data_IF_473359556342
#
_entry.id   IF_473359556342
#
_cell.length_a   1.000
_cell.length_b   1.000
_cell.length_c   1.000
_cell.angle_alpha   90.00
_cell.angle_beta   90.00
_cell.angle_gamma   90.00
#
_symmetry.space_group_name_H-M   'P 1'
#
loop_
_entity.id
_entity.type
_entity.pdbx_description
1 polymer ?
#
# COMPACT_ATOMS: atom_id res chain seq x y z
N UNK A 1 -52.01 30.06 8.36
CA UNK A 1 -52.59 29.63 8.83
C UNK A 1 -52.90 28.13 7.80
N UNK A 2 -52.53 27.11 8.21
CA UNK A 2 -53.29 25.51 7.20
C UNK A 2 -52.22 24.67 7.64
N UNK A 3 -52.63 24.01 9.06
CA UNK A 3 -52.18 22.90 9.54
C UNK A 3 -52.92 21.55 8.62
N UNK A 4 -51.34 20.64 7.86
CA UNK A 4 -52.33 19.05 7.52
C UNK A 4 -51.71 18.40 8.72
N UNK A 5 -52.24 16.94 8.61
CA UNK A 5 -51.74 15.91 9.63
C UNK A 5 -51.06 15.41 8.44
N UNK A 6 -50.14 14.64 9.64
CA UNK A 6 -49.41 13.51 9.18
C UNK A 6 -50.41 12.41 9.22
N UNK A 7 -50.64 11.43 8.62
CA UNK A 7 -51.17 10.04 8.84
C UNK A 7 -49.79 8.90 8.64
N UNK A 8 -49.67 8.59 9.88
CA UNK A 8 -48.47 7.35 10.22
C UNK A 8 -49.36 5.76 9.99
N UNK A 9 -48.53 5.38 8.79
CA UNK A 9 -48.77 3.91 8.30
C UNK A 9 -47.96 3.24 9.45
N UNK A 10 -48.40 2.22 9.86
CA UNK A 10 -47.87 0.85 10.67
C UNK A 10 -47.70 -0.20 9.77
N UNK A 11 -46.74 -0.61 9.18
CA UNK A 11 -46.63 -1.89 8.11
C UNK A 11 -46.29 -2.88 9.55
N UNK A 12 -46.65 -4.07 9.93
CA UNK A 12 -46.36 -5.15 10.32
C UNK A 12 -45.93 -6.40 9.56
N UNK A 13 -44.76 -6.55 8.97
CA UNK A 13 -44.46 -7.71 8.21
C UNK A 13 -43.49 -9.09 9.26
N UNK A 14 -44.43 -9.90 9.02
CA UNK A 14 -43.65 -11.27 9.43
C UNK A 14 -42.77 -11.29 9.02
N UNK A 15 -41.80 -12.04 9.88
CA UNK A 15 -40.38 -12.74 9.99
C UNK A 15 -40.97 -14.21 9.57
N UNK A 16 -40.53 -15.09 8.50
CA UNK A 16 -40.09 -15.95 8.17
C UNK A 16 -38.64 -16.49 8.52
N UNK A 17 -38.38 -17.55 9.57
CA UNK A 17 -37.28 -18.10 9.79
C UNK A 17 -37.41 -19.73 9.38
N UNK A 18 -36.22 -19.18 8.48
CA UNK A 18 -35.34 -20.60 7.37
C UNK A 18 -34.18 -21.01 8.14
N UNK A 19 -34.52 -22.18 8.92
CA UNK A 19 -33.34 -22.96 9.13
C UNK A 19 -32.74 -23.65 8.12
N UNK A 20 -31.26 -23.27 7.66
CA UNK A 20 -30.53 -24.05 6.82
C UNK A 20 -29.82 -24.88 7.44
N UNK A 21 -29.85 -26.11 7.47
CA UNK A 21 -28.49 -27.09 8.36
C UNK A 21 -27.05 -26.91 7.45
N UNK A 22 -26.05 -27.14 8.11
CA UNK A 22 -24.86 -26.91 7.43
C UNK A 22 -24.43 -28.49 7.14
N UNK A 23 -24.28 -28.13 5.85
CA UNK A 23 -23.76 -29.91 5.41
C UNK A 23 -22.25 -30.20 5.74
N UNK A 24 -21.87 -30.36 6.00
CA UNK A 24 -20.38 -31.46 6.83
C UNK A 24 -19.54 -32.08 5.70
N UNK A 25 -18.87 -31.22 5.27
CA UNK A 25 -18.09 -32.11 3.68
C UNK A 25 -17.15 -33.13 4.41
N UNK A 26 -17.14 -33.85 4.49
CA UNK A 26 -16.00 -35.32 4.58
C UNK A 26 -14.61 -34.71 4.27
N UNK A 27 -13.84 -34.93 4.86
CA UNK A 27 -12.46 -34.65 4.01
C UNK A 27 -11.87 -36.11 4.13
N UNK A 28 -11.79 -36.60 2.27
CA UNK A 28 -10.61 -37.62 2.08
C UNK A 28 -9.59 -38.19 3.01
N UNK A 29 -9.31 -39.54 3.30
CA UNK A 29 -8.46 -39.91 3.80
C UNK A 29 -6.95 -39.55 2.43
N UNK A 30 -5.96 -38.95 3.86
CA UNK A 30 -4.37 -39.05 3.35
C UNK A 30 -4.06 -40.01 2.57
N UNK A 31 -2.79 -39.77 1.69
CA UNK A 31 -2.05 -41.02 1.02
C UNK A 31 -1.09 -41.27 2.55
N UNK A 32 -0.70 -42.87 2.98
CA UNK A 32 -0.19 -43.29 3.18
C UNK A 32 1.35 -43.75 2.54
N UNK A 33 2.19 -43.33 2.93
CA UNK A 33 3.68 -43.09 2.27
C UNK A 33 4.44 -44.67 3.31
N UNK A 34 4.53 -45.73 2.38
CA UNK A 34 4.99 -47.21 2.57
C UNK A 34 6.35 -47.12 2.83
N UNK A 35 6.92 -46.98 4.48
CA UNK A 35 8.42 -47.44 4.11
C UNK A 35 8.83 -48.54 3.35
N UNK A 36 10.09 -48.74 2.87
CA UNK A 36 10.42 -49.83 2.12
C UNK A 36 11.61 -50.10 3.21
N UNK A 37 11.95 -50.77 3.75
CA UNK A 37 13.37 -51.18 4.75
C UNK A 37 14.20 -52.29 3.92
N UNK A 38 15.23 -51.83 3.77
CA UNK A 38 15.97 -53.05 3.34
C UNK A 38 17.43 -52.88 3.61
N UNK A 39 17.98 -53.21 4.94
CA UNK A 39 19.82 -53.27 4.91
C UNK A 39 20.08 -55.04 5.00
N UNK A 40 21.29 -55.72 5.03
CA UNK A 40 22.39 -54.97 4.77
C UNK A 40 23.19 -55.87 4.19
N UNK A 41 24.54 -55.11 3.86
CA UNK A 41 25.87 -56.35 3.56
C UNK A 41 27.11 -55.93 3.66
N UNK A 42 28.06 -55.83 4.50
CA UNK A 42 29.50 -55.80 4.92
C UNK A 42 30.07 -57.22 5.15
N UNK A 43 31.33 -57.42 4.80
CA UNK A 43 32.82 -55.95 4.12
C UNK A 43 33.43 -57.02 3.19
N UNK A 44 34.75 -57.45 2.48
CA UNK A 44 36.15 -57.23 3.17
C UNK A 44 37.36 -56.57 3.03
N UNK A 45 37.83 -56.41 3.66
CA UNK A 45 39.45 -55.97 4.27
C UNK A 45 40.54 -55.66 3.25
N UNK A 46 41.31 -54.99 3.38
CA UNK A 46 43.13 -54.64 3.47
C UNK A 46 43.58 -54.07 1.86
N UNK A 47 44.16 -53.13 2.03
CA UNK A 47 45.54 -52.87 0.84
C UNK A 47 46.30 -51.67 1.84
N UNK A 48 47.25 -52.09 2.38
CA UNK A 48 48.02 -50.82 3.35
C UNK A 48 48.94 -50.34 2.12
N UNK A 49 48.94 -48.82 2.30
CA UNK A 49 50.03 -47.94 1.22
C UNK A 49 50.13 -46.89 2.39
N UNK A 50 51.48 -46.22 2.95
CA UNK A 50 51.62 -45.59 3.26
C UNK A 50 52.52 -43.99 2.62
N UNK A 51 52.11 -42.99 2.49
CA UNK A 51 52.99 -42.13 1.39
C UNK A 51 52.49 -40.85 2.38
N UNK A 52 53.69 -40.54 2.30
CA UNK A 52 53.50 -38.70 3.23
C UNK A 52 52.85 -37.91 2.29
N UNK A 53 51.98 -37.17 3.61
CA UNK A 53 51.26 -36.20 3.18
C UNK A 53 52.58 -34.96 2.92
N UNK A 54 53.33 -34.06 2.34
CA UNK A 54 52.94 -32.24 2.42
C UNK A 54 52.22 -31.54 3.13
N UNK A 55 52.16 -30.26 3.99
CA UNK A 55 50.85 -30.07 4.21
C UNK A 55 50.48 -28.90 3.15
N UNK A 56 49.43 -28.91 2.83
CA UNK A 56 49.01 -27.78 1.18
C UNK A 56 48.37 -27.06 2.37
N UNK A 57 48.93 -25.50 2.38
CA UNK A 57 48.16 -24.38 2.83
C UNK A 57 46.82 -24.38 2.66
N UNK A 58 46.37 -24.10 3.97
CA UNK A 58 44.83 -23.34 3.61
C UNK A 58 44.93 -21.95 3.30
N UNK A 59 44.06 -21.79 2.19
CA UNK A 59 43.69 -20.52 1.82
C UNK A 59 42.76 -19.99 2.65
N UNK A 60 42.66 -18.36 2.57
CA UNK A 60 41.67 -17.52 3.29
C UNK A 60 39.99 -18.21 2.71
N UNK A 61 39.69 -18.81 3.89
CA UNK A 61 38.35 -19.28 3.43
C UNK A 61 37.45 -17.96 3.65
N UNK A 62 36.76 -17.57 1.86
CA UNK A 62 36.27 -16.78 1.94
C UNK A 62 34.88 -16.90 2.65
N UNK A 63 34.52 -15.86 3.31
CA UNK A 63 33.38 -15.78 4.23
C UNK A 63 32.40 -15.31 3.38
N UNK A 64 30.96 -16.13 3.36
CA UNK A 64 29.67 -16.35 2.47
C UNK A 64 29.78 -15.01 2.30
N UNK A 65 29.31 -14.08 1.45
CA UNK A 65 28.73 -13.13 1.18
C UNK A 65 26.85 -12.97 1.86
N UNK A 66 26.47 -12.24 2.58
CA UNK A 66 25.41 -12.52 3.44
C UNK A 66 24.19 -12.52 2.40
N UNK A 67 23.12 -13.52 2.46
CA UNK A 67 22.56 -13.87 1.12
C UNK A 67 21.29 -11.92 1.24
N UNK A 68 20.85 -12.20 0.41
CA UNK A 68 20.49 -10.53 0.08
C UNK A 68 19.06 -10.69 0.90
N UNK A 69 18.87 -9.74 1.55
CA UNK A 69 17.98 -9.69 2.70
C UNK A 69 16.60 -9.17 1.84
N UNK A 70 15.40 -10.64 2.07
CA UNK A 70 14.10 -10.18 1.69
C UNK A 70 13.34 -8.61 1.64
N UNK A 71 12.85 -8.54 0.77
CA UNK A 71 12.38 -7.38 0.74
C UNK A 71 10.92 -7.44 0.57
N UNK A 72 10.08 -6.28 1.12
CA UNK A 72 8.74 -6.15 1.09
C UNK A 72 7.97 -5.06 0.36
N UNK A 73 7.29 -4.58 -0.73
CA UNK A 73 6.53 -3.44 -0.76
C UNK A 73 5.61 -2.94 0.32
N UNK A 74 5.86 -1.31 0.80
CA UNK A 74 5.03 -0.66 1.26
C UNK A 74 5.11 0.89 1.17
N UNK A 75 3.54 1.07 1.65
CA UNK A 75 2.70 2.66 1.01
C UNK A 75 3.67 3.56 1.57
N UNK A 76 3.86 4.64 1.05
CA UNK A 76 3.99 5.91 1.39
C UNK A 76 2.88 6.56 1.33
N UNK A 77 2.76 7.44 2.06
CA UNK A 77 1.62 8.63 1.82
C UNK A 77 2.00 9.91 1.46
N UNK A 78 2.38 10.46 0.28
CA UNK A 78 2.35 12.37 0.63
C UNK A 78 1.25 12.85 0.03
N UNK A 79 1.48 13.77 -0.32
CA UNK A 79 0.48 14.94 -0.86
C UNK A 79 0.60 15.51 -1.99
N UNK A 80 -0.50 15.89 -2.66
CA UNK A 80 -0.80 16.25 -4.04
C UNK A 80 -1.50 17.53 -4.17
N UNK A 81 -1.63 18.86 -4.52
CA UNK A 81 -3.18 19.66 -4.35
C UNK A 81 -3.70 19.18 -2.99
N UNK A 82 -3.12 19.57 -1.94
CA UNK A 82 -3.80 19.22 -0.97
C UNK A 82 -4.57 17.92 0.07
N UNK A 83 -4.12 16.81 -1.10
CA UNK A 83 -4.75 15.50 -1.11
C UNK A 83 -3.92 14.65 -0.82
N UNK A 84 -3.93 13.51 0.04
CA UNK A 84 -3.18 12.30 0.25
C UNK A 84 -2.79 11.59 -1.25
N UNK A 85 -1.74 11.00 -1.74
CA UNK A 85 -1.22 10.61 -2.59
C UNK A 85 -0.15 9.23 -2.22
N UNK A 86 -0.82 8.05 -2.96
CA UNK A 86 0.09 6.79 -2.28
C UNK A 86 1.30 6.71 -3.23
N UNK A 87 2.12 6.41 -3.29
CA UNK A 87 3.50 5.58 -3.48
C UNK A 87 3.63 4.40 -2.95
N UNK A 88 4.99 3.84 -3.57
CA UNK A 88 5.09 1.79 -2.74
C UNK A 88 6.90 2.44 -2.83
N UNK A 89 7.27 1.78 -1.68
CA UNK A 89 8.96 1.59 -1.17
C UNK A 89 9.05 0.30 -0.99
N UNK A 90 10.36 0.06 -1.17
CA UNK A 90 10.85 -1.18 -0.61
C UNK A 90 11.56 -1.73 0.72
N UNK A 91 11.42 -2.15 1.67
CA UNK A 91 12.04 -2.52 3.15
C UNK A 91 12.30 -3.56 3.24
N UNK A 92 13.24 -3.90 3.98
CA UNK A 92 13.58 -5.14 4.45
C UNK A 92 12.40 -6.04 4.99
N UNK A 93 12.68 -6.91 5.03
CA UNK A 93 11.05 -8.17 5.74
C UNK A 93 12.10 -8.47 7.23
N UNK A 94 11.39 -7.60 8.36
CA UNK A 94 11.92 -7.65 9.42
C UNK A 94 10.91 -7.22 10.38
N UNK A 95 11.09 -7.33 11.93
CA UNK A 95 9.94 -7.59 12.85
C UNK A 95 9.66 -5.90 13.07
N UNK A 96 10.32 -4.78 12.57
CA UNK A 96 10.32 -3.61 12.36
C UNK A 96 9.63 -2.95 11.28
N UNK A 97 8.79 -3.47 9.93
CA UNK A 97 8.00 -3.45 8.58
C UNK A 97 7.32 -1.53 8.92
N UNK A 98 6.57 -1.87 10.03
CA UNK A 98 5.98 -0.59 10.21
C UNK A 98 6.95 0.47 10.46
N UNK A 99 7.79 0.74 11.12
CA UNK A 99 9.55 1.46 11.35
C UNK A 99 9.56 1.86 10.08
N UNK A 100 10.17 0.74 8.80
CA UNK A 100 11.01 0.90 7.95
C UNK A 100 9.88 1.72 6.90
N UNK A 101 8.58 1.73 6.85
CA UNK A 101 7.18 1.89 6.39
C UNK A 101 7.33 3.57 6.93
N UNK A 102 7.57 4.03 7.97
CA UNK A 102 7.21 5.52 8.53
C UNK A 102 8.86 6.35 8.38
N UNK A 103 10.25 5.58 8.32
CA UNK A 103 11.35 6.03 8.02
C UNK A 103 11.37 6.22 6.50
N UNK A 104 10.71 5.52 5.36
CA UNK A 104 10.49 5.98 4.30
C UNK A 104 9.36 6.92 3.75
N UNK A 105 8.62 7.56 4.65
CA UNK A 105 7.80 8.64 4.46
C UNK A 105 8.51 9.71 4.76
N UNK A 106 9.23 9.32 5.91
CA UNK A 106 9.98 10.80 6.44
C UNK A 106 11.54 10.79 5.89
N UNK A 107 11.67 9.64 4.52
CA UNK A 107 13.25 10.55 3.88
C UNK A 107 11.92 11.60 2.32
N UNK A 108 10.43 11.27 2.29
CA UNK A 108 10.29 11.94 1.56
C UNK A 108 9.69 11.43 -0.14
N UNK A 109 9.61 12.30 -0.77
CA UNK A 109 9.35 11.58 -2.09
C UNK A 109 10.36 11.93 -3.34
N UNK A 110 10.57 11.07 -4.18
CA UNK A 110 11.50 10.71 -4.85
C UNK A 110 11.67 12.28 -6.22
N UNK A 111 12.84 12.30 -6.50
CA UNK A 111 12.95 13.35 -7.93
C UNK A 111 11.72 12.66 -8.37
N UNK A 112 11.50 12.08 -9.45
CA UNK A 112 10.16 11.77 -9.79
C UNK A 112 8.94 12.11 -9.53
N UNK A 113 8.87 11.89 -8.40
CA UNK A 113 7.34 12.11 -7.72
C UNK A 113 7.40 13.74 -7.47
N UNK A 114 8.71 14.74 -6.78
CA UNK A 114 8.79 15.74 -6.78
C UNK A 114 8.31 16.43 -8.14
N UNK A 115 9.24 16.25 -9.16
CA UNK A 115 8.77 16.77 -10.16
C UNK A 115 7.39 16.53 -10.59
N UNK A 116 6.44 15.27 -10.17
CA UNK A 116 5.04 14.96 -10.47
C UNK A 116 4.23 16.11 -9.67
N UNK A 117 4.76 16.70 -8.76
CA UNK A 117 4.17 17.13 -7.89
C UNK A 117 3.98 17.06 -6.68
N UNK A 118 4.53 15.84 -6.27
CA UNK A 118 4.05 14.87 -4.59
C UNK A 118 4.49 15.64 -3.88
N UNK A 119 4.27 16.11 -2.90
CA UNK A 119 4.80 17.07 -1.43
C UNK A 119 4.57 16.18 -0.03
N UNK A 120 5.92 16.24 0.44
CA UNK A 120 5.76 16.18 2.32
C UNK A 120 5.20 17.24 2.92
N UNK A 121 4.32 17.11 4.00
CA UNK A 121 3.79 18.03 4.39
C UNK A 121 4.56 18.13 5.96
N UNK A 122 5.56 17.10 6.29
CA UNK A 122 6.64 16.23 7.16
C UNK A 122 7.36 17.70 6.82
N UNK A 123 8.18 18.26 8.17
CA UNK A 123 9.13 18.51 7.85
C UNK A 123 10.84 18.13 7.37
N UNK A 124 11.10 18.58 6.50
CA UNK A 124 12.92 17.70 6.74
C UNK A 124 13.37 17.81 8.22
N UNK A 125 14.22 16.55 8.14
CA UNK A 125 14.88 16.84 9.36
C UNK A 125 14.13 16.28 10.71
N UNK A 126 12.85 15.77 10.28
CA UNK A 126 11.97 14.86 11.38
C UNK A 126 12.23 13.67 11.46
N UNK A 127 12.04 13.45 12.48
CA UNK A 127 13.22 12.08 12.80
C UNK A 127 12.19 10.89 13.42
N UNK A 128 12.51 9.44 13.28
CA UNK A 128 11.61 8.45 14.12
C UNK A 128 12.15 8.56 15.45
N UNK A 129 12.03 8.73 16.10
CA UNK A 129 12.47 8.68 17.83
C UNK A 129 12.06 6.76 18.41
N UNK A 130 11.03 6.19 17.77
CA UNK A 130 10.64 5.58 18.54
C UNK A 130 9.50 5.20 17.61
N UNK A 131 9.13 3.31 17.77
CA UNK A 131 7.60 3.18 16.96
C UNK A 131 7.06 1.73 18.07
N UNK A 132 6.33 2.04 18.79
CA UNK A 132 5.68 0.75 19.40
C UNK A 132 4.30 0.57 19.01
N UNK A 133 4.14 -1.15 18.92
CA UNK A 133 2.46 -1.16 18.60
C UNK A 133 2.07 -1.96 19.30
N UNK A 134 0.97 -1.84 20.26
CA UNK A 134 -0.05 -2.43 21.07
C UNK A 134 -1.36 -2.49 21.02
N UNK A 135 -1.93 -3.76 21.20
CA UNK A 135 -2.96 -3.96 21.02
C UNK A 135 -3.96 -2.85 19.62
N UNK A 136 -2.77 -3.15 18.37
CA UNK A 136 -3.84 -2.53 17.74
C UNK A 136 -3.18 -0.96 17.30
N UNK A 137 -2.88 -0.12 18.16
CA UNK A 137 -2.39 1.54 18.59
C UNK A 137 -0.61 1.44 18.18
N UNK A 138 -0.42 1.94 16.86
CA UNK A 138 1.02 2.25 17.05
C UNK A 138 1.18 3.52 16.92
N UNK A 139 2.23 3.44 18.56
CA UNK A 139 2.75 4.60 18.76
C UNK A 139 4.01 5.58 18.39
N UNK A 140 3.60 6.50 17.44
CA UNK A 140 4.97 7.49 16.96
C UNK A 140 5.33 8.30 17.32
N UNK A 141 6.81 7.95 17.77
CA UNK A 141 7.31 8.93 18.73
C UNK A 141 8.66 10.10 17.47
N UNK A 142 7.43 10.79 17.06
CA UNK A 142 9.06 12.17 15.99
C UNK A 142 9.67 13.08 16.85
N UNK A 143 10.32 13.78 16.19
CA UNK A 143 11.47 14.67 16.95
C UNK A 143 10.25 16.48 16.81
N UNK A 144 10.83 16.82 17.41
CA UNK A 144 10.04 18.39 17.59
C UNK A 144 10.23 19.15 16.38
N UNK A 145 10.85 18.59 15.45
CA UNK A 145 10.54 19.04 13.89
C UNK A 145 9.11 19.30 13.46
N UNK A 146 8.32 17.99 13.87
CA UNK A 146 7.40 17.36 13.35
C UNK A 146 6.23 18.56 13.56
N UNK A 147 6.17 19.42 14.52
CA UNK A 147 4.99 20.23 15.10
C UNK A 147 6.00 21.73 14.30
N UNK A 148 6.85 21.47 13.85
CA UNK A 148 7.54 23.16 13.25
C UNK A 148 7.21 23.70 11.96
N UNK A 149 7.00 24.74 11.48
CA UNK A 149 6.57 25.50 10.32
C UNK A 149 5.31 24.82 9.78
N UNK A 150 4.23 24.26 10.53
CA UNK A 150 2.44 24.15 10.06
C UNK A 150 1.56 25.24 10.20
N UNK A 151 1.02 25.37 9.37
CA UNK A 151 -0.02 26.20 9.84
C UNK A 151 -1.21 25.28 10.00
N UNK A 152 -2.18 25.67 10.82
CA UNK A 152 -3.41 25.03 11.14
C UNK A 152 -3.66 24.24 10.22
N UNK A 153 -3.69 24.87 9.10
CA UNK A 153 -4.39 24.06 7.97
C UNK A 153 -3.90 22.61 7.46
N UNK A 154 -2.67 23.05 7.31
CA UNK A 154 -1.33 21.90 6.57
C UNK A 154 -1.05 20.59 8.12
N UNK A 155 -1.46 20.75 9.15
CA UNK A 155 -1.27 20.00 9.97
C UNK A 155 -2.01 18.40 10.29
N UNK A 156 -3.24 18.76 9.92
CA UNK A 156 -4.14 17.42 9.49
C UNK A 156 -3.89 16.71 8.71
N UNK A 157 -3.18 17.08 7.60
CA UNK A 157 -2.82 16.07 6.58
C UNK A 157 -1.37 15.92 6.25
N UNK A 158 -0.28 16.61 7.76
CA UNK A 158 0.46 15.64 8.41
C UNK A 158 0.32 14.80 8.98
N UNK A 159 -0.30 14.56 9.81
CA UNK A 159 -1.14 14.00 10.95
C UNK A 159 -1.53 12.34 9.48
N UNK A 160 -2.21 12.74 8.93
CA UNK A 160 -2.54 12.12 7.82
C UNK A 160 -2.00 11.12 6.86
N UNK A 161 -0.72 11.64 6.98
CA UNK A 161 0.38 10.82 5.87
C UNK A 161 0.62 10.27 6.87
N UNK A 162 1.41 10.49 8.33
CA UNK A 162 1.81 8.79 9.39
C UNK A 162 0.99 7.97 9.66
N UNK A 163 -0.53 8.13 9.36
CA UNK A 163 -2.09 7.56 9.76
C UNK A 163 -2.07 6.64 8.79
N UNK A 164 -2.14 7.02 7.74
CA UNK A 164 -2.26 6.02 6.24
C UNK A 164 -1.11 5.39 5.94
N UNK A 165 0.00 5.90 6.22
CA UNK A 165 1.08 5.13 6.47
C UNK A 165 1.23 3.63 7.25
N UNK A 166 1.14 4.20 8.51
CA UNK A 166 0.94 3.21 9.48
C UNK A 166 -0.25 1.93 9.48
N UNK A 167 -1.10 2.48 8.98
CA UNK A 167 -2.81 2.07 9.01
C UNK A 167 -2.49 0.96 7.59
N UNK A 168 -1.70 1.42 6.97
CA UNK A 168 -1.76 -0.32 5.79
C UNK A 168 -1.96 -1.25 6.34
N UNK A 169 -0.57 -2.04 7.57
CA UNK A 169 -0.77 -2.57 8.25
C UNK A 169 -1.99 -3.77 8.85
N UNK A 170 -2.77 -4.63 8.89
CA UNK A 170 -3.90 -4.80 9.18
C UNK A 170 -3.65 -4.95 10.72
N UNK A 171 -2.31 -5.25 11.41
CA UNK A 171 -2.23 -5.12 12.78
C UNK A 171 -2.07 -3.66 13.60
N UNK A 172 -2.60 -2.41 12.56
CA UNK A 172 -2.44 -1.03 13.06
C UNK A 172 -4.34 -0.71 13.09
N UNK A 173 -4.60 -0.39 14.19
CA UNK A 173 -6.08 0.22 13.60
C UNK A 173 -5.92 1.88 13.77
N UNK A 174 -4.94 1.97 14.75
CA UNK A 174 -4.76 3.52 15.05
C UNK A 174 -3.65 4.10 15.27
N UNK A 175 -3.26 5.55 15.09
CA UNK A 175 -2.22 5.96 15.49
C UNK A 175 -2.46 6.88 16.61
N UNK A 176 -1.13 6.90 17.79
CA UNK A 176 -0.42 7.87 18.26
C UNK A 176 -0.15 8.73 18.24
N UNK A 177 0.33 9.57 18.87
CA UNK A 177 2.19 10.67 18.34
C UNK A 177 2.49 10.87 19.79
N UNK A 178 3.65 10.39 19.64
CA UNK A 178 4.56 10.93 20.59
C UNK A 178 5.60 11.89 20.21
N UNK A 179 6.14 13.07 20.90
CA UNK A 179 7.19 14.23 20.43
C UNK A 179 8.05 14.40 21.45
N UNK A 180 9.37 13.82 21.31
CA UNK A 180 10.55 13.71 22.24
C UNK A 180 10.28 13.05 23.23
N UNK A 181 9.45 11.60 23.22
CA UNK A 181 9.49 10.99 24.15
C UNK A 181 8.07 10.90 25.17
N UNK A 182 7.55 12.57 24.67
CA UNK A 182 6.10 12.94 25.57
C UNK A 182 5.20 12.91 24.98
N UNK A 183 3.71 11.59 24.99
CA UNK A 183 2.75 11.46 24.51
C UNK A 183 1.93 12.85 24.04
N UNK A 184 1.49 13.30 23.01
CA UNK A 184 0.83 14.53 22.81
C UNK A 184 -1.00 14.10 22.79
N UNK A 185 -1.57 14.99 23.55
CA UNK A 185 -3.13 15.09 23.36
C UNK A 185 -3.20 16.27 21.91
N UNK A 186 -2.69 17.12 21.64
CA UNK A 186 -2.07 17.99 20.71
C UNK A 186 -1.09 18.03 19.94
N UNK A 187 -1.36 17.93 18.75
CA UNK A 187 0.17 17.87 17.44
C UNK A 187 -0.47 19.34 16.53
N UNK A 188 0.71 20.66 16.93
CA UNK A 188 0.31 21.72 16.27
C UNK A 188 -0.91 22.27 15.91
N UNK A 189 -1.66 22.20 17.15
CA UNK A 189 -3.19 22.68 17.64
C UNK A 189 -4.09 21.80 17.22
N UNK A 190 -3.74 20.59 16.75
CA UNK A 190 -4.83 19.52 16.00
C UNK A 190 -4.90 18.33 17.35
N UNK A 191 -6.30 18.44 17.72
CA UNK A 191 -6.06 17.52 19.10
C UNK A 191 -6.49 16.09 19.10
N UNK A 192 -5.30 15.26 19.24
CA UNK A 192 -4.64 13.88 19.18
C UNK A 192 -5.28 13.02 20.21
N UNK A 193 -6.14 13.01 21.16
CA UNK A 193 -6.42 12.52 22.53
C UNK A 193 -7.02 10.79 22.66
N UNK A 194 -7.54 11.17 21.28
CA UNK A 194 -7.80 9.84 20.80
C UNK A 194 -7.05 8.90 19.87
N UNK A 195 -6.95 7.51 19.22
CA UNK A 195 -6.00 7.00 18.35
C UNK A 195 -6.51 7.73 16.63
N UNK A 196 -5.58 8.15 16.04
CA UNK A 196 -6.16 8.90 14.72
C UNK A 196 -6.62 7.26 13.55
N UNK A 197 -7.01 7.30 13.37
CA UNK A 197 -7.66 6.77 12.03
C UNK A 197 -7.88 7.11 10.67
N UNK A 198 -7.61 6.32 9.76
CA UNK A 198 -7.88 6.53 8.31
C UNK A 198 -9.64 7.00 8.40
N UNK A 199 -10.42 6.50 8.68
CA UNK A 199 -11.65 7.59 8.95
C UNK A 199 -12.00 8.97 8.88
N UNK A 200 -10.64 9.31 10.01
CA UNK A 200 -10.79 10.75 10.26
C UNK A 200 -10.07 12.02 9.32
N UNK A 201 -9.33 10.87 8.69
CA UNK A 201 -8.87 11.85 7.21
C UNK A 201 -9.22 11.53 6.00
N UNK A 202 -10.76 10.43 6.03
CA UNK A 202 -11.19 10.40 4.32
C UNK A 202 -11.24 11.24 3.70
N UNK A 203 -11.39 12.62 3.94
CA UNK A 203 -11.58 13.91 3.31
C UNK A 203 -10.33 14.66 2.87
N UNK A 204 -8.91 13.78 3.16
CA UNK A 204 -7.99 14.35 2.82
C UNK A 204 -7.70 13.42 0.98
N UNK A 205 -8.60 12.26 1.08
CA UNK A 205 -8.46 11.14 -0.25
C UNK A 205 -8.73 12.11 -1.42
N UNK A 206 -8.30 12.25 -2.89
CA UNK A 206 -8.83 12.32 -3.60
C UNK A 206 -9.82 10.97 -4.05
N UNK A 207 -11.09 11.30 -4.91
CA UNK A 207 -11.76 10.33 -5.41
C UNK A 207 -11.42 9.51 -5.65
N UNK A 208 -10.50 9.63 -6.48
CA UNK A 208 -9.27 8.12 -7.34
C UNK A 208 -8.00 8.25 -6.56
N UNK A 209 -7.55 6.84 -5.96
CA UNK A 209 -6.25 6.57 -6.06
C UNK A 209 -5.67 5.61 -6.84
N UNK A 210 -4.56 5.99 -7.23
CA UNK A 210 -3.88 5.08 -7.86
C UNK A 210 -2.63 4.55 -7.16
N UNK A 211 -2.66 2.66 -6.92
CA UNK A 211 -1.45 2.23 -6.08
C UNK A 211 -0.60 1.86 -6.62
N UNK A 212 -1.15 1.48 -8.11
CA UNK A 212 0.04 1.05 -9.20
C UNK A 212 -0.29 1.32 -10.52
N UNK A 213 0.24 1.69 -11.39
CA UNK A 213 1.64 1.62 -11.44
C UNK A 213 2.30 2.81 -10.34
N UNK A 214 3.32 2.90 -9.84
CA UNK A 214 3.72 3.93 -9.29
C UNK A 214 4.68 5.02 -10.31
N UNK A 215 4.26 6.81 -9.62
CA UNK A 215 5.04 7.53 -10.72
C UNK A 215 6.88 7.03 -10.96
N UNK A 216 7.10 7.02 -12.71
CA UNK A 216 8.43 6.99 -12.91
C UNK A 216 8.89 5.55 -12.56
N UNK A 217 7.84 4.64 -12.38
CA UNK A 217 8.06 3.08 -12.97
C UNK A 217 8.22 3.03 -14.32
N UNK A 218 8.79 1.96 -14.49
CA UNK A 218 8.95 1.46 -15.92
C UNK A 218 7.62 -0.23 -16.33
N UNK A 219 7.18 0.43 -16.86
CA UNK A 219 5.85 -0.66 -17.18
C UNK A 219 6.03 -0.84 -18.69
N UNK A 220 5.75 -2.75 -18.58
CA UNK A 220 5.25 -3.57 -19.49
C UNK A 220 4.09 -3.52 -20.31
N UNK A 221 4.23 -4.28 -21.53
CA UNK A 221 2.98 -4.25 -21.92
C UNK A 221 2.30 -5.49 -22.02
N UNK A 222 1.03 -5.66 -21.41
CA UNK A 222 0.08 -5.31 -20.68
C UNK A 222 0.55 -4.41 -19.49
N UNK A 223 -0.36 -3.43 -19.20
CA UNK A 223 0.37 -2.67 -18.23
C UNK A 223 -1.18 -2.90 -17.14
N UNK A 224 -0.92 -3.41 -15.59
CA UNK A 224 -1.54 -3.41 -14.77
C UNK A 224 -2.21 -2.15 -14.08
N UNK A 225 -3.17 -1.39 -14.09
CA UNK A 225 -3.39 -0.27 -13.24
C UNK A 225 -4.76 -0.76 -12.01
N UNK A 226 -4.23 -0.59 -10.87
CA UNK A 226 -5.34 -0.83 -9.41
C UNK A 226 -4.76 0.75 -8.36
N UNK A 227 -6.16 0.48 -7.89
CA UNK A 227 -6.10 1.70 -6.49
C UNK A 227 -7.57 1.79 -6.16
N UNK A 228 -8.10 2.46 -5.25
CA UNK A 228 -9.56 3.12 -4.88
C UNK A 228 -10.11 3.63 -5.73
N UNK A 229 -11.64 4.11 -5.40
CA UNK A 229 -12.30 4.97 -6.22
C UNK A 229 -13.34 5.15 -5.55
N UNK A 230 -14.23 6.25 -5.20
CA UNK A 230 -15.19 6.64 -4.76
C UNK A 230 -16.08 7.63 -5.58
N UNK A 231 -16.48 6.97 -6.91
CA UNK A 231 -16.65 8.20 -7.79
C UNK A 231 -18.13 7.37 -8.70
N UNK A 232 -19.11 8.03 -8.84
CA UNK A 232 -20.20 7.99 -9.60
C UNK A 232 -20.59 6.68 -10.49
N UNK A 233 -21.15 5.57 -10.13
CA UNK A 233 -21.76 4.48 -10.32
C UNK A 233 -20.33 3.30 -10.49
N UNK A 234 -19.25 3.56 -9.64
CA UNK A 234 -18.04 3.41 -9.36
C UNK A 234 -17.05 2.92 -10.67
N UNK A 235 -17.59 4.16 -12.27
CA UNK A 235 -16.87 3.60 -13.39
C UNK A 235 -15.55 4.18 -13.08
N UNK A 236 -14.28 3.28 -13.26
CA UNK A 236 -13.26 4.33 -13.12
C UNK A 236 -12.47 3.64 -14.61
N UNK A 237 -12.39 5.12 -15.40
CA UNK A 237 -11.70 5.07 -16.84
C UNK A 237 -10.22 5.43 -16.60
N UNK A 238 -9.64 4.71 -17.64
CA UNK A 238 -7.99 4.54 -17.93
C UNK A 238 -7.09 4.51 -19.25
N UNK A 239 -6.89 5.83 -19.77
CA UNK A 239 -6.22 5.96 -20.79
C UNK A 239 -4.61 6.12 -20.39
N UNK A 240 -3.67 5.84 -21.67
CA UNK A 240 -2.62 5.66 -21.99
C UNK A 240 -2.17 6.66 -23.00
N UNK A 241 -1.07 7.77 -22.17
CA UNK A 241 -0.75 8.85 -23.61
C UNK A 241 0.51 8.52 -23.65
N UNK A 242 1.32 8.89 -24.85
CA UNK A 242 2.82 8.48 -25.09
C UNK A 242 3.61 9.89 -25.02
N UNK A 243 4.64 9.55 -25.10
CA UNK A 243 5.63 10.97 -25.22
C UNK A 243 5.30 12.34 -25.74
N UNK A 244 4.31 11.84 -26.92
CA UNK A 244 3.72 13.32 -27.77
C UNK A 244 2.85 13.90 -26.95
N UNK A 245 1.91 13.38 -26.07
CA UNK A 245 0.83 13.01 -25.66
C UNK A 245 -0.38 13.05 -26.50
N UNK A 246 -0.35 11.98 -27.30
CA UNK A 246 -1.19 11.16 -27.79
C UNK A 246 -1.30 10.06 -27.24
N UNK A 247 -3.56 10.12 -27.15
CA UNK A 247 -3.90 8.14 -26.77
C UNK A 247 -3.70 7.27 -27.44
N UNK A 248 -3.00 6.03 -26.84
CA UNK A 248 -2.28 5.36 -27.14
C UNK A 248 -3.08 4.05 -26.84
N UNK A 249 -4.16 4.07 -25.89
CA UNK A 249 -4.66 2.83 -25.56
C UNK A 249 -5.79 3.50 -24.46
N UNK A 250 -6.79 2.76 -24.31
CA UNK A 250 -8.05 3.75 -23.32
C UNK A 250 -9.11 1.89 -22.89
N UNK A 251 -9.59 2.24 -21.62
CA UNK A 251 -10.34 1.21 -21.05
C UNK A 251 -10.97 2.00 -19.95
N UNK A 252 -12.18 0.70 -19.21
CA UNK A 252 -12.67 1.17 -18.24
C UNK A 252 -12.48 0.21 -17.40
N UNK A 253 -13.38 -0.44 -16.17
CA UNK A 253 -13.36 -0.97 -15.00
C UNK A 253 -14.22 -0.25 -13.87
N UNK A 254 -15.26 -1.26 -13.57
CA UNK A 254 -16.03 -0.75 -11.66
C UNK A 254 -15.39 -0.67 -10.87
N UNK A 255 -14.82 0.05 -10.16
CA UNK A 255 -14.76 -0.24 -8.86
C UNK A 255 -15.77 -1.01 -7.82
N UNK A 256 -15.40 -1.54 -6.46
CA UNK A 256 -15.55 -2.89 -5.68
C UNK A 256 -17.27 -2.23 -4.99
N UNK A 257 -17.23 -0.51 -5.50
CA UNK A 257 -18.21 -0.13 -4.85
C UNK A 257 -17.80 1.50 -5.20
N UNK A 258 -19.24 2.15 -4.86
CA UNK A 258 -18.75 3.81 -5.59
C UNK A 258 -20.06 4.64 -4.94
N UNK A 259 -20.33 5.91 -5.39
CA UNK A 259 -20.84 6.94 -4.91
C UNK A 259 -21.50 6.60 -3.33
N UNK A 260 -20.43 7.16 -2.67
CA UNK A 260 -20.44 7.52 -1.11
C UNK A 260 -19.79 6.19 -0.28
N UNK A 261 -19.12 5.24 -1.43
CA UNK A 261 -18.31 4.47 -0.85
C UNK A 261 -17.07 4.02 -1.47
N UNK A 262 -16.23 4.01 -0.79
CA UNK A 262 -14.83 3.82 -1.51
C UNK A 262 -14.59 2.46 -2.05
N UNK A 263 -14.60 1.97 -3.14
CA UNK A 263 -14.22 0.50 -3.66
C UNK A 263 -12.50 0.33 -4.23
N UNK A 264 -12.39 -0.87 -4.71
CA UNK A 264 -11.12 -0.92 -5.08
C UNK A 264 -10.93 -1.38 -6.40
N UNK A 265 -10.35 -1.16 -7.38
CA UNK A 265 -10.25 -1.36 -9.16
C UNK A 265 -9.12 -1.88 -9.31
N UNK A 266 -9.32 -2.66 -10.20
CA UNK A 266 -7.96 -3.07 -11.05
C UNK A 266 -8.37 -3.53 -12.71
N UNK A 267 -7.17 -2.51 -13.59
CA UNK A 267 -7.83 -2.98 -14.73
C UNK A 267 -6.07 -3.26 -15.38
N UNK A 268 -6.21 -4.51 -16.77
CA UNK A 268 -5.00 -4.71 -17.49
C UNK A 268 -5.48 -3.82 -18.76
N UNK A 269 -4.76 -3.31 -19.56
CA UNK A 269 -4.77 -2.71 -20.93
C UNK A 269 -3.55 -2.40 -21.23
N UNK A 270 -3.77 -3.98 -22.53
CA UNK A 270 -2.81 -3.07 -23.56
C UNK A 270 -2.15 -2.31 -24.46
N UNK A 271 -1.09 -1.45 -24.74
CA UNK A 271 -0.79 -1.01 -25.40
C UNK A 271 0.13 -1.09 -26.54
N UNK A 272 0.75 -0.24 -27.59
CA UNK A 272 1.98 -0.90 -28.53
C UNK A 272 2.58 1.00 -28.42
N UNK A 273 3.89 0.54 -28.71
CA UNK A 273 4.79 1.91 -28.52
C UNK A 273 6.36 0.74 -29.27
N UNK A 274 6.75 1.69 -30.03
CA UNK A 274 7.70 1.06 -31.01
C UNK A 274 9.00 0.68 -30.28
N UNK A 275 9.31 1.88 -29.00
CA UNK A 275 10.93 1.81 -28.09
C UNK A 275 10.51 2.26 -26.88
N UNK A 276 11.28 1.96 -25.99
CA UNK A 276 10.70 2.61 -24.43
C UNK A 276 10.98 4.08 -24.34
N UNK A 277 9.91 4.47 -24.03
CA UNK A 277 9.90 5.97 -23.64
C UNK A 277 8.67 6.57 -22.66
N UNK A 278 8.63 8.09 -22.22
CA UNK A 278 8.42 8.44 -21.40
C UNK A 278 6.68 8.58 -21.91
N UNK A 279 5.76 8.40 -20.67
CA UNK A 279 4.40 8.37 -21.25
C UNK A 279 3.55 8.66 -19.90
N UNK A 280 2.18 8.35 -19.80
CA UNK A 280 1.56 9.16 -18.71
C UNK A 280 0.27 7.84 -18.37
N UNK A 281 0.00 7.10 -17.50
CA UNK A 281 -1.05 6.92 -17.45
C UNK A 281 -2.06 7.80 -16.74
N UNK A 282 -3.42 8.19 -17.28
CA UNK A 282 -4.34 9.15 -17.29
C UNK A 282 -5.53 8.08 -16.59
N UNK A 283 -5.96 8.37 -15.00
CA UNK A 283 -7.41 7.53 -14.27
C UNK A 283 -7.99 8.51 -13.70
N UNK A 284 -9.22 8.35 -14.63
CA UNK A 284 -10.54 9.63 -14.18
C UNK A 284 -11.89 9.03 -13.95
N UNK A 285 -12.70 10.05 -13.82
CA UNK A 285 -14.21 10.00 -13.87
C UNK A 285 -14.79 10.42 -14.76
N UNK A 286 -15.36 9.52 -15.79
CA UNK A 286 -16.18 10.32 -17.09
C UNK A 286 -17.18 11.29 -16.18
N UNK A 287 -17.36 12.55 -16.52
CA UNK A 287 -18.64 13.49 -15.74
C UNK A 287 -19.85 12.82 -16.28
N UNK A 288 -20.76 12.57 -15.80
CA UNK A 288 -22.30 12.31 -16.11
C UNK A 288 -22.67 13.47 -16.79
N UNK A 289 -22.59 14.56 -16.52
CA UNK A 289 -22.75 15.80 -17.10
C UNK A 289 -22.65 15.57 -18.88
N UNK A 290 -21.12 15.46 -19.19
CA UNK A 290 -20.81 16.03 -20.12
C UNK A 290 -19.77 15.19 -20.96
N UNK A 291 -19.57 13.71 -20.22
CA UNK A 291 -18.51 12.59 -20.22
C UNK A 291 -16.97 13.23 -20.08
N UNK A 292 -16.74 14.86 -19.86
CA UNK A 292 -15.28 15.05 -19.30
C UNK A 292 -14.71 14.72 -18.41
N UNK A 293 -13.56 14.26 -18.65
CA UNK A 293 -12.68 13.56 -17.69
C UNK A 293 -12.69 14.67 -16.25
N UNK A 294 -13.49 14.02 -14.95
CA UNK A 294 -12.93 14.89 -13.64
C UNK A 294 -11.91 14.02 -12.72
N UNK A 295 -11.62 14.25 -11.59
CA UNK A 295 -10.91 13.51 -10.50
C UNK A 295 -9.85 12.63 -11.03
N UNK A 296 -9.37 13.68 -11.70
CA UNK A 296 -7.87 13.27 -12.97
C UNK A 296 -6.81 12.62 -12.12
N UNK A 297 -6.22 11.85 -12.00
CA UNK A 297 -4.88 11.09 -11.62
C UNK A 297 -4.18 10.92 -12.87
N UNK A 298 -2.56 11.53 -12.85
CA UNK A 298 -1.86 11.29 -13.83
C UNK A 298 -0.97 10.79 -12.95
N UNK A 299 0.15 9.89 -13.91
CA UNK A 299 0.88 9.23 -13.20
C UNK A 299 1.69 9.13 -14.31
N UNK A 300 2.97 9.85 -14.50
CA UNK A 300 4.15 9.78 -15.17
C UNK A 300 4.50 8.17 -15.29
N UNK A 301 5.31 7.28 -16.24
CA UNK A 301 5.44 6.01 -16.39
C UNK A 301 7.07 6.41 -17.35
N UNK A 302 7.37 5.68 -17.90
CA UNK A 302 8.27 4.90 -18.90
C UNK A 302 7.79 3.80 -19.34
N UNK A 303 6.97 4.07 -20.75
CA UNK A 303 6.50 2.88 -21.60
C UNK A 303 7.49 1.68 -21.94
N UNK A 304 7.80 0.86 -21.79
CA UNK A 304 8.17 -0.17 -22.45
C UNK A 304 7.30 -1.23 -23.60
N UNK A 305 7.76 -1.24 -24.92
CA UNK A 305 7.42 -2.18 -25.57
C UNK A 305 6.72 -3.43 -25.45
#
# INVERSE_FOLDING_TARGET
MKRLPIMMIVGVSLLAVGCGTPSSGSLGPAPTTTAGSSSPASPPASGTASAAASPSGQGPTATPAPAPAREIGVQAWFSRNGKLFVTQRTVPVTTGVGRGALDRLLTGPSAAENAAGLRSQIPAGTTLRGLRISAGIATADLSSSFESAASPSAMPLRIAQVVYTLTQFPTVTGVRFAIDGQGRTVVGGVPVQSPQTRAMYGGYLPAITVQSPVIGAQVGNPVAVSGTADVFEATVSVRILNSAGHEIARTFTNASCGTGCRGVYSVTIPYSVPRTQPGTIVVFESSAKDGQPVNVQQIPVTLAP
#
